data_IF_901551385708
#
_entry.id   IF_901551385708
#
_cell.length_a   1.000
_cell.length_b   1.000
_cell.length_c   1.000
_cell.angle_alpha   90.00
_cell.angle_beta   90.00
_cell.angle_gamma   90.00
#
_symmetry.space_group_name_H-M   'P 1'
#
loop_
_entity.id
_entity.type
_entity.pdbx_description
1 polymer ?
#
# COMPACT_ATOMS: atom_id res chain seq x y z
N UNK A 1 7.12 17.20 19.28
CA UNK A 1 6.51 15.83 19.46
C UNK A 1 6.81 15.29 17.90
N UNK A 2 8.10 14.62 18.00
CA UNK A 2 8.31 13.41 16.83
C UNK A 2 6.90 12.23 16.78
N UNK A 3 7.28 12.28 15.50
CA UNK A 3 5.77 10.94 15.46
C UNK A 3 6.20 9.55 16.28
N UNK A 4 7.77 9.74 16.44
CA UNK A 4 8.20 8.31 17.00
C UNK A 4 8.05 8.07 18.43
N UNK A 5 7.16 9.03 18.84
CA UNK A 5 6.96 8.53 20.35
C UNK A 5 5.14 7.86 20.45
N UNK A 6 4.88 7.98 19.28
CA UNK A 6 3.49 7.48 19.26
C UNK A 6 3.15 6.03 19.52
N UNK A 7 4.25 4.97 18.58
CA UNK A 7 4.18 3.94 18.06
C UNK A 7 4.98 3.05 19.05
N UNK A 8 5.60 3.50 20.16
CA UNK A 8 6.65 3.19 20.91
C UNK A 8 6.18 2.01 21.59
N UNK A 9 4.72 1.50 22.05
CA UNK A 9 4.09 1.18 23.45
C UNK A 9 2.87 0.43 22.86
N UNK A 10 2.84 -0.29 22.12
CA UNK A 10 1.89 -1.30 21.88
C UNK A 10 2.67 -2.60 21.97
N UNK A 11 2.69 -3.66 23.07
CA UNK A 11 3.02 -4.80 23.16
C UNK A 11 2.22 -6.15 22.27
N UNK A 12 2.61 -6.16 21.27
CA UNK A 12 1.76 -7.30 20.67
C UNK A 12 1.72 -8.51 21.18
N UNK A 13 0.62 -8.69 20.90
CA UNK A 13 -0.45 -9.88 21.79
C UNK A 13 -0.95 -10.67 20.66
N UNK A 14 -0.18 -11.51 19.71
CA UNK A 14 -0.93 -12.03 19.03
C UNK A 14 -2.36 -12.33 18.89
N UNK A 15 -3.15 -12.46 19.80
CA UNK A 15 -4.68 -12.94 20.91
C UNK A 15 -5.71 -12.12 19.57
N UNK A 16 -5.36 -10.48 19.73
CA UNK A 16 -5.62 -9.32 19.28
C UNK A 16 -5.97 -8.91 17.70
N UNK A 17 -4.88 -9.59 16.93
CA UNK A 17 -4.88 -9.99 15.88
C UNK A 17 -6.38 -10.86 15.38
N UNK A 18 -6.44 -12.19 15.29
CA UNK A 18 -7.40 -12.89 14.75
C UNK A 18 -9.19 -12.39 15.17
N UNK A 19 -9.41 -11.11 16.03
CA UNK A 19 -10.72 -10.55 16.03
C UNK A 19 -11.16 -9.31 15.32
N UNK A 20 -9.92 -8.95 14.74
CA UNK A 20 -9.79 -7.71 13.81
C UNK A 20 -10.79 -7.53 12.85
N UNK A 21 -10.69 -8.91 11.75
CA UNK A 21 -12.07 -9.39 10.56
C UNK A 21 -13.06 -9.16 10.95
N UNK A 22 -13.42 -9.42 12.45
CA UNK A 22 -14.69 -9.80 12.96
C UNK A 22 -15.26 -8.23 13.49
N UNK A 23 -14.66 -7.67 13.61
CA UNK A 23 -14.75 -6.04 13.68
C UNK A 23 -15.02 -5.50 12.33
N UNK A 24 -14.55 -5.71 11.57
CA UNK A 24 -14.58 -5.19 10.53
C UNK A 24 -15.80 -5.58 9.80
N UNK A 25 -15.78 -6.52 9.26
CA UNK A 25 -16.98 -7.01 9.25
C UNK A 25 -18.85 -6.64 9.57
N UNK A 26 -18.86 -6.31 10.98
CA UNK A 26 -19.75 -5.94 11.26
C UNK A 26 -19.92 -4.67 11.38
N UNK A 27 -19.74 -3.82 11.23
CA UNK A 27 -19.88 -2.20 10.19
C UNK A 27 -19.40 -1.57 8.26
N UNK A 28 -19.72 -2.88 7.79
CA UNK A 28 -19.36 -2.92 6.62
C UNK A 28 -21.06 -2.91 6.52
N UNK A 29 -21.21 -1.68 5.43
CA UNK A 29 -22.75 -1.48 5.22
C UNK A 29 -22.64 -2.21 3.34
N UNK A 30 -23.93 -2.88 3.16
CA UNK A 30 -24.03 -3.46 2.14
C UNK A 30 -24.44 -2.88 0.99
N UNK A 31 -24.00 -1.88 1.04
CA UNK A 31 -24.02 -0.39 0.07
C UNK A 31 -22.77 0.05 -0.63
N UNK A 32 -21.59 -0.97 -0.10
CA UNK A 32 -20.50 -0.75 -0.37
C UNK A 32 -20.44 -1.52 -2.14
N UNK A 33 -19.88 -1.20 -2.67
CA UNK A 33 -19.21 -1.24 -4.64
C UNK A 33 -18.45 -2.67 -4.19
N UNK A 34 -18.97 -3.62 -5.23
CA UNK A 34 -18.49 -4.91 -5.75
C UNK A 34 -16.77 -5.10 -5.27
N UNK A 35 -15.91 -3.89 -5.76
CA UNK A 35 -14.71 -3.91 -5.62
C UNK A 35 -14.43 -3.20 -4.48
N UNK A 36 -13.63 -3.77 -3.20
CA UNK A 36 -13.84 -3.68 -1.74
C UNK A 36 -11.59 -3.89 -1.85
N UNK A 37 -11.52 -2.70 -1.31
CA UNK A 37 -10.00 -2.88 -0.70
C UNK A 37 -9.77 -2.45 0.59
N UNK A 38 -8.87 -3.04 0.93
CA UNK A 38 -8.51 -2.84 2.40
C UNK A 38 -6.88 -3.19 2.11
N UNK A 39 -6.49 -1.71 3.29
CA UNK A 39 -5.18 -1.67 3.27
C UNK A 39 -4.48 -2.12 5.11
N UNK A 40 -3.59 -2.76 4.93
CA UNK A 40 -2.91 -3.18 6.37
C UNK A 40 -1.38 -2.93 5.90
N UNK A 41 -0.80 -3.72 7.12
CA UNK A 41 0.62 -2.81 7.06
C UNK A 41 1.58 -4.17 6.30
N UNK A 42 2.11 -3.95 5.93
CA UNK A 42 3.32 -5.35 4.77
C UNK A 42 4.31 -5.80 6.07
N UNK A 43 4.73 -7.14 6.11
CA UNK A 43 4.89 -7.91 6.86
C UNK A 43 6.71 -6.94 7.87
N UNK A 44 7.40 -7.01 6.72
CA UNK A 44 8.72 -6.56 7.05
C UNK A 44 8.56 -4.97 7.53
N UNK A 45 7.44 -3.93 6.73
CA UNK A 45 7.23 -2.76 7.68
C UNK A 45 6.55 -3.06 9.76
N UNK A 46 5.79 -3.92 9.60
CA UNK A 46 5.56 -3.95 10.77
C UNK A 46 6.08 -4.61 11.82
N UNK A 47 7.18 -5.38 10.78
CA UNK A 47 8.31 -5.74 12.08
C UNK A 47 9.31 -4.44 12.36
N UNK A 48 9.66 -3.98 11.36
CA UNK A 48 10.50 -2.80 11.52
C UNK A 48 10.27 -1.59 12.55
N UNK A 49 9.03 -1.98 12.87
CA UNK A 49 7.95 -0.97 13.67
C UNK A 49 8.05 -1.04 15.10
N UNK A 50 8.18 -2.47 15.43
CA UNK A 50 7.99 -3.50 16.86
C UNK A 50 8.93 -3.66 17.27
N UNK A 51 9.05 -3.66 18.41
CA UNK A 51 9.86 -4.45 19.20
C UNK A 51 9.18 -5.97 19.54
N UNK A 52 9.63 -7.12 19.26
CA UNK A 52 9.00 -8.49 20.06
C UNK A 52 9.99 -8.79 21.23
N UNK A 53 9.25 -8.91 22.18
CA UNK A 53 10.17 -10.33 23.42
C UNK A 53 10.23 -11.54 23.10
N UNK A 54 9.54 -11.88 22.18
CA UNK A 54 9.25 -13.24 22.31
C UNK A 54 10.03 -13.86 20.97
N UNK A 55 10.32 -13.15 19.78
CA UNK A 55 11.23 -13.33 18.76
C UNK A 55 12.46 -12.60 19.01
N UNK A 56 13.61 -13.85 18.51
CA UNK A 56 14.86 -13.63 18.58
C UNK A 56 15.59 -12.75 17.68
N UNK A 57 14.97 -12.81 16.44
CA UNK A 57 15.35 -11.89 15.23
C UNK A 57 14.23 -11.00 14.23
N UNK A 58 14.62 -9.97 13.63
CA UNK A 58 13.65 -9.60 12.56
C UNK A 58 13.21 -10.14 12.13
N UNK A 59 13.88 -11.38 11.52
CA UNK A 59 13.62 -12.20 10.71
C UNK A 59 12.49 -13.08 10.96
N UNK A 60 12.85 -14.10 11.82
CA UNK A 60 11.61 -14.66 12.48
C UNK A 60 10.26 -14.06 12.98
N UNK A 61 10.80 -12.85 13.66
CA UNK A 61 9.16 -11.66 13.50
C UNK A 61 8.77 -11.37 12.50
N UNK A 62 9.49 -11.13 11.36
CA UNK A 62 9.27 -10.77 9.99
C UNK A 62 7.78 -12.04 9.44
N UNK A 63 8.88 -12.94 9.17
CA UNK A 63 8.01 -14.49 8.81
C UNK A 63 6.50 -14.78 9.50
N UNK A 64 6.69 -14.79 10.69
CA UNK A 64 5.52 -14.62 11.95
C UNK A 64 4.64 -13.94 11.77
N UNK A 65 4.82 -12.82 11.43
CA UNK A 65 3.51 -11.74 11.17
C UNK A 65 2.66 -12.40 9.65
N UNK A 66 3.89 -12.42 8.61
CA UNK A 66 3.51 -13.06 7.55
C UNK A 66 2.44 -13.74 7.89
N UNK A 67 2.45 -15.03 8.48
CA UNK A 67 1.65 -16.43 8.75
C UNK A 67 0.05 -15.66 9.13
N UNK A 68 0.20 -14.10 10.36
CA UNK A 68 -0.79 -13.82 10.89
C UNK A 68 -1.44 -13.19 10.07
N UNK A 69 -0.57 -12.01 9.53
CA UNK A 69 -1.70 -11.53 8.34
C UNK A 69 -2.48 -12.64 7.36
N UNK A 70 -1.92 -13.25 6.89
CA UNK A 70 -2.52 -14.14 5.57
C UNK A 70 -3.68 -15.31 6.29
N UNK A 71 -3.99 -15.08 7.59
CA UNK A 71 -4.92 -15.72 8.35
C UNK A 71 -6.06 -14.31 8.50
N UNK A 72 -5.48 -12.88 8.23
CA UNK A 72 -6.59 -11.94 8.81
C UNK A 72 -6.95 -11.55 7.02
N UNK A 73 -6.02 -11.57 6.04
CA UNK A 73 -6.22 -11.58 4.80
C UNK A 73 -7.36 -12.65 4.52
N UNK A 74 -7.09 -13.94 4.70
CA UNK A 74 -8.17 -15.37 4.58
C UNK A 74 -9.26 -14.84 4.33
N UNK A 75 -9.51 -13.81 5.73
CA UNK A 75 -11.17 -13.62 6.18
C UNK A 75 -11.96 -12.66 5.27
N UNK A 76 -10.10 -11.52 5.29
CA UNK A 76 -10.77 -10.24 4.43
C UNK A 76 -11.48 -10.71 2.89
N UNK A 77 -11.11 -11.55 2.14
CA UNK A 77 -10.87 -12.20 1.34
C UNK A 77 -12.72 -12.89 1.33
N UNK A 78 -12.93 -13.86 2.09
CA UNK A 78 -13.91 -14.40 2.37
C UNK A 78 -15.10 -13.51 2.48
N UNK A 79 -14.80 -12.27 3.06
CA UNK A 79 -15.93 -11.45 3.11
C UNK A 79 -15.89 -10.51 1.88
N UNK A 80 -15.18 -10.78 0.75
CA UNK A 80 -15.26 -10.02 -0.47
C UNK A 80 -14.88 -9.09 -0.57
N UNK A 81 -13.28 -9.07 0.37
CA UNK A 81 -12.15 -8.15 -0.43
C UNK A 81 -11.44 -8.53 -1.19
N UNK A 82 -11.11 -7.64 -2.61
CA UNK A 82 -10.75 -8.49 -3.97
C UNK A 82 -9.29 -7.53 -4.01
N UNK A 83 -9.37 -6.75 -3.48
CA UNK A 83 -7.69 -5.64 -3.20
C UNK A 83 -7.41 -5.69 -2.05
N UNK A 84 -5.95 -5.71 -1.63
CA UNK A 84 -5.40 -5.92 -0.29
C UNK A 84 -4.04 -4.90 -0.61
N UNK A 85 -4.39 -3.79 -0.12
CA UNK A 85 -3.20 -2.86 -0.27
C UNK A 85 -1.84 -2.99 1.12
N UNK A 86 -1.01 -3.44 1.04
CA UNK A 86 0.08 -3.61 1.62
C UNK A 86 0.90 -2.37 1.70
N UNK A 87 0.71 -1.77 2.69
CA UNK A 87 1.68 -0.60 3.21
C UNK A 87 2.61 -0.69 3.45
N UNK A 88 4.01 -0.08 3.27
CA UNK A 88 5.51 -0.77 3.06
C UNK A 88 6.17 0.72 2.82
N UNK A 89 5.86 1.48 4.10
CA UNK A 89 6.88 2.46 4.31
C UNK A 89 7.86 2.72 4.89
N UNK A 90 8.05 1.03 5.61
CA UNK A 90 9.65 0.98 5.83
C UNK A 90 10.65 0.73 4.80
N UNK A 91 10.19 -0.08 3.33
CA UNK A 91 10.83 -0.12 2.55
C UNK A 91 11.59 1.28 1.56
N UNK A 92 10.28 2.18 2.00
CA UNK A 92 10.86 3.37 1.16
C UNK A 92 11.98 4.04 1.89
N UNK A 93 11.94 3.97 3.17
CA UNK A 93 13.21 5.18 3.88
C UNK A 93 14.04 4.49 4.16
N UNK A 94 13.67 3.36 4.52
CA UNK A 94 15.24 2.38 5.08
C UNK A 94 16.23 2.18 3.67
N UNK A 95 17.15 2.56 3.90
CA UNK A 95 18.30 2.54 3.07
C UNK A 95 18.62 0.86 3.02
N UNK A 96 18.86 0.16 3.95
CA UNK A 96 19.41 -1.47 3.83
C UNK A 96 18.24 -2.01 3.79
N UNK A 97 17.72 -2.41 2.99
CA UNK A 97 16.29 -3.67 3.03
C UNK A 97 16.35 -4.97 2.66
N UNK A 98 16.29 -6.17 3.14
CA UNK A 98 16.45 -7.43 3.07
C UNK A 98 15.52 -7.59 2.50
N UNK A 99 15.44 -7.25 0.79
CA UNK A 99 14.38 -8.46 -0.22
C UNK A 99 14.22 -9.61 -0.28
N UNK A 100 15.22 -10.16 0.04
CA UNK A 100 15.15 -11.71 0.23
C UNK A 100 13.89 -11.90 1.45
N UNK A 101 13.97 -11.22 2.78
CA UNK A 101 13.39 -11.60 3.34
C UNK A 101 11.57 -10.73 3.27
N UNK A 102 12.13 -9.46 2.51
CA UNK A 102 10.56 -8.95 2.10
C UNK A 102 9.88 -10.08 1.28
N UNK A 103 10.73 -10.70 0.18
CA UNK A 103 9.80 -11.54 -0.64
C UNK A 103 9.78 -13.13 0.17
N UNK A 104 9.65 -13.58 0.76
CA UNK A 104 9.95 -14.56 1.15
C UNK A 104 8.56 -14.46 2.46
N UNK A 105 8.29 -13.39 3.16
CA UNK A 105 7.19 -13.17 3.66
C UNK A 105 6.20 -12.81 2.71
N UNK A 106 5.87 -11.57 2.07
CA UNK A 106 5.29 -11.43 0.90
C UNK A 106 4.28 -12.96 0.38
N UNK A 107 6.02 -13.78 0.04
CA UNK A 107 5.12 -15.00 -0.54
C UNK A 107 4.16 -15.89 0.22
N UNK A 108 4.39 -15.73 1.42
CA UNK A 108 3.13 -16.27 2.71
C UNK A 108 1.79 -15.65 2.46
N UNK A 109 1.92 -14.37 1.85
CA UNK A 109 0.72 -13.85 1.92
C UNK A 109 0.28 -13.85 0.86
N UNK A 110 1.01 -14.35 -0.38
CA UNK A 110 -0.08 -14.11 -1.75
C UNK A 110 0.01 -15.42 -2.36
N UNK A 111 0.73 -16.68 -1.38
CA UNK A 111 0.31 -18.19 -2.20
C UNK A 111 -0.60 -18.65 -2.07
N UNK A 112 -1.39 -18.80 -3.44
CA UNK A 112 -2.48 -19.26 -3.59
C UNK A 112 -3.77 -18.41 -3.30
N UNK A 113 -3.39 -16.72 -2.97
CA UNK A 113 -4.37 -16.26 -2.76
C UNK A 113 -5.50 -15.46 -4.03
N UNK A 114 -6.63 -15.47 -4.41
CA UNK A 114 -7.34 -14.94 -5.22
C UNK A 114 -7.65 -13.58 -5.38
N UNK A 115 -7.09 -12.83 -3.97
CA UNK A 115 -7.44 -11.24 -4.26
C UNK A 115 -6.27 -10.87 -4.91
N UNK A 116 -6.51 -9.35 -5.29
CA UNK A 116 -5.33 -8.78 -5.84
C UNK A 116 -4.38 -7.86 -4.61
N UNK A 117 -3.01 -8.26 -4.66
CA UNK A 117 -2.11 -7.38 -3.69
C UNK A 117 -1.13 -6.68 -4.23
N UNK A 118 -1.55 -5.46 -3.54
CA UNK A 118 -0.56 -4.34 -4.08
C UNK A 118 0.50 -3.40 -3.20
N UNK A 119 1.38 -3.80 -3.14
CA UNK A 119 2.78 -3.33 -2.21
C UNK A 119 2.86 -1.92 -2.28
N UNK A 120 2.36 -0.82 -1.20
CA UNK A 120 2.09 0.84 -1.74
C UNK A 120 3.27 0.93 -0.71
N UNK A 121 4.39 1.73 -1.69
CA UNK A 121 5.43 2.56 -0.87
C UNK A 121 5.22 3.98 -0.85
N UNK A 122 5.59 4.60 0.29
CA UNK A 122 5.62 6.04 0.52
C UNK A 122 6.63 6.26 1.48
N UNK A 123 6.36 7.90 2.11
CA UNK A 123 7.54 8.58 3.29
C UNK A 123 9.26 8.51 2.25
N UNK A 124 9.40 7.95 1.29
CA UNK A 124 10.59 7.91 0.76
C UNK A 124 10.61 8.16 -1.00
N UNK A 125 12.16 8.30 -1.44
CA UNK A 125 12.68 7.87 -2.72
C UNK A 125 12.88 6.30 -3.25
N UNK A 126 11.99 6.19 -3.69
CA UNK A 126 12.23 4.24 -4.27
C UNK A 126 12.88 4.40 -5.20
N UNK A 127 13.47 5.24 -5.67
CA UNK A 127 13.73 5.41 -7.17
C UNK A 127 14.71 3.76 -7.88
N UNK A 128 16.21 3.94 -6.62
CA UNK A 128 16.66 2.60 -6.56
C UNK A 128 16.70 1.37 -6.49
N UNK A 129 15.39 0.97 -5.61
CA UNK A 129 14.68 0.23 -5.40
C UNK A 129 13.49 -0.45 -6.32
N UNK A 130 13.19 -0.18 -7.26
CA UNK A 130 12.46 0.07 -8.56
C UNK A 130 12.13 -2.03 -8.69
N UNK A 131 13.77 -1.82 -9.11
CA UNK A 131 14.01 -3.08 -10.28
C UNK A 131 13.78 -4.06 -8.92
N UNK A 132 14.24 -4.11 -7.91
CA UNK A 132 14.05 -5.13 -6.27
C UNK A 132 12.52 -5.08 -6.31
N UNK A 133 11.73 -4.20 -6.28
CA UNK A 133 10.26 -4.18 -6.08
C UNK A 133 9.37 -5.12 -7.30
N UNK A 134 9.52 -4.82 -8.53
CA UNK A 134 9.40 -5.15 -9.06
C UNK A 134 9.41 -7.00 -9.81
N UNK A 135 10.47 -7.76 -8.83
CA UNK A 135 10.80 -8.92 -8.51
C UNK A 135 9.79 -9.44 -7.55
N UNK A 136 8.93 -8.56 -7.01
CA UNK A 136 8.54 -9.11 -5.65
C UNK A 136 7.44 -10.25 -6.01
N UNK A 137 6.80 -10.81 -4.85
CA UNK A 137 5.72 -12.03 -5.66
C UNK A 137 4.42 -11.38 -5.08
N UNK A 138 3.39 -9.86 -5.79
CA UNK A 138 2.76 -9.08 -5.82
C UNK A 138 2.19 -9.00 -6.82
N UNK A 139 0.83 -8.87 -6.96
CA UNK A 139 -0.05 -8.16 -8.45
C UNK A 139 0.27 -7.06 -8.60
N UNK A 140 0.87 -6.11 -7.65
CA UNK A 140 1.02 -4.84 -8.33
C UNK A 140 2.03 -4.05 -7.29
N UNK A 141 2.53 -2.78 -7.88
CA UNK A 141 3.00 -1.65 -6.77
C UNK A 141 2.47 -0.13 -6.94
N UNK A 142 2.25 0.64 -5.90
CA UNK A 142 2.01 1.54 -5.71
C UNK A 142 3.04 2.43 -5.39
N UNK A 143 2.89 3.82 -5.88
CA UNK A 143 4.55 4.65 -5.34
C UNK A 143 3.20 6.12 -5.11
N UNK A 144 3.96 6.57 -3.69
CA UNK A 144 4.05 8.09 -3.34
C UNK A 144 5.16 9.07 -4.58
N UNK A 145 4.21 9.51 -5.85
CA UNK A 145 5.08 10.43 -6.68
C UNK A 145 4.88 11.52 -6.50
N UNK A 146 4.69 11.90 -4.93
CA UNK A 146 5.77 12.95 -4.38
C UNK A 146 6.89 13.56 -3.95
N UNK A 147 7.18 12.18 -3.61
CA UNK A 147 8.19 11.65 -3.10
C UNK A 147 9.11 10.73 -4.09
N UNK A 148 8.91 9.65 -5.02
CA UNK A 148 9.59 9.02 -5.78
C UNK A 148 9.19 10.03 -7.05
N UNK A 149 10.71 10.64 -7.66
CA UNK A 149 10.03 11.38 -9.13
C UNK A 149 9.37 9.92 -10.46
N UNK A 150 8.78 10.25 -11.04
CA UNK A 150 7.81 9.96 -12.30
C UNK A 150 8.91 9.43 -12.98
N UNK A 151 9.62 10.17 -13.05
CA UNK A 151 10.55 9.47 -14.46
C UNK A 151 11.50 8.11 -14.04
N UNK A 152 11.87 7.91 -12.96
CA UNK A 152 12.32 7.02 -12.15
C UNK A 152 11.38 5.88 -12.52
N UNK A 153 10.09 5.81 -12.37
CA UNK A 153 8.78 4.92 -12.65
C UNK A 153 9.02 4.25 -14.09
N UNK A 154 9.42 5.69 -14.62
CA UNK A 154 8.52 5.41 -16.44
C UNK A 154 9.88 4.98 -16.86
N UNK A 155 10.81 4.64 -16.40
CA UNK A 155 12.13 4.13 -16.96
C UNK A 155 11.88 2.64 -16.97
N UNK A 156 10.79 1.74 -16.16
CA UNK A 156 10.55 0.36 -16.26
C UNK A 156 9.67 -0.05 -16.59
N UNK A 157 9.18 -1.19 -17.34
CA UNK A 157 7.58 -1.70 -17.77
C UNK A 157 6.81 -2.34 -16.84
N UNK A 158 6.03 -2.32 -16.63
CA UNK A 158 4.57 -2.77 -15.53
C UNK A 158 3.91 -3.84 -16.35
N UNK A 159 3.79 -4.39 -17.33
CA UNK A 159 3.46 -4.97 -18.32
C UNK A 159 2.58 -6.45 -17.93
N UNK A 160 3.20 -6.86 -16.54
CA UNK A 160 2.80 -8.11 -16.06
C UNK A 160 2.11 -7.64 -14.60
N UNK A 161 2.05 -6.27 -14.11
CA UNK A 161 1.60 -5.73 -12.99
C UNK A 161 0.72 -4.98 -13.23
N UNK A 162 -0.09 -4.03 -12.00
CA UNK A 162 -0.65 -3.08 -11.81
C UNK A 162 0.45 -2.06 -11.03
N UNK A 163 0.01 -0.95 -11.66
CA UNK A 163 0.25 0.53 -11.16
C UNK A 163 -0.44 1.06 -10.45
N UNK A 164 -0.02 1.54 -8.98
CA UNK A 164 -1.51 2.76 -8.61
C UNK A 164 -0.50 3.92 -8.57
N UNK A 165 -0.56 4.51 -8.72
CA UNK A 165 -0.14 5.87 -8.97
C UNK A 165 -0.68 6.80 -7.68
N UNK A 166 -0.54 7.18 -6.56
CA UNK A 166 0.13 7.84 -5.77
C UNK A 166 -0.18 9.35 -5.65
N UNK A 167 -0.92 10.06 -6.40
CA UNK A 167 -0.75 11.48 -7.02
C UNK A 167 -1.87 12.49 -5.90
N UNK A 168 -2.49 12.23 -5.10
CA UNK A 168 -3.03 13.09 -3.77
C UNK A 168 -2.02 13.15 -3.17
N UNK A 169 -2.11 14.51 -2.51
CA UNK A 169 -0.83 14.55 -1.73
C UNK A 169 -1.24 14.89 -0.33
N UNK A 170 -1.54 14.19 0.66
CA UNK A 170 -1.84 13.50 1.90
C UNK A 170 -1.18 14.42 3.14
N UNK A 171 0.01 15.20 2.70
CA UNK A 171 0.87 15.91 3.70
C UNK A 171 0.33 17.53 3.62
N UNK A 172 -0.60 17.80 2.81
CA UNK A 172 -1.15 19.51 2.55
C UNK A 172 -2.31 20.10 1.94
N UNK A 173 -2.99 20.95 2.35
CA UNK A 173 -4.42 20.97 2.36
C UNK A 173 -4.47 21.86 0.79
N UNK A 174 -3.80 21.94 0.18
CA UNK A 174 -3.27 22.08 -1.45
C UNK A 174 -4.11 21.02 -2.08
N UNK A 175 -5.22 22.15 -3.26
CA UNK A 175 -6.29 20.60 -3.64
C UNK A 175 -5.62 20.47 -5.46
N UNK A 176 -5.37 19.37 -5.79
CA UNK A 176 -4.80 19.01 -7.02
C UNK A 176 -5.53 19.52 -8.45
N UNK A 177 -5.41 19.48 -9.46
CA UNK A 177 -5.55 20.17 -10.79
C UNK A 177 -5.96 19.07 -10.92
N UNK A 178 -6.88 18.40 -11.09
CA UNK A 178 -7.68 17.16 -11.74
C UNK A 178 -6.96 16.66 -13.77
N UNK A 179 -6.83 17.85 -14.46
CA UNK A 179 -6.44 18.08 -15.85
C UNK A 179 -4.84 17.74 -15.25
N UNK A 180 -4.26 18.41 -14.53
CA UNK A 180 -2.75 18.24 -14.63
C UNK A 180 -2.29 16.82 -14.23
N UNK A 181 -2.65 16.35 -13.44
CA UNK A 181 -3.13 14.61 -13.08
C UNK A 181 -3.20 13.50 -13.37
N UNK A 182 -4.62 14.25 -14.65
CA UNK A 182 -4.74 13.29 -15.57
C UNK A 182 -3.92 13.29 -16.83
N UNK A 183 -3.21 13.89 -16.93
CA UNK A 183 -2.22 14.37 -18.16
C UNK A 183 -0.80 13.16 -17.74
N UNK A 184 -0.34 13.87 -16.00
CA UNK A 184 0.88 13.06 -15.59
C UNK A 184 0.62 11.62 -15.99
N UNK A 185 -0.79 11.00 -15.33
CA UNK A 185 -1.25 9.45 -15.48
C UNK A 185 -1.26 8.88 -16.61
N UNK A 186 -1.66 9.63 -17.40
CA UNK A 186 -1.72 9.19 -19.31
C UNK A 186 -0.21 9.13 -19.78
N UNK A 187 0.70 10.27 -19.41
CA UNK A 187 1.87 10.21 -19.49
C UNK A 187 3.22 8.83 -19.19
N UNK A 188 2.60 8.46 -17.48
CA UNK A 188 3.42 7.66 -16.90
C UNK A 188 3.02 6.16 -17.45
N UNK A 189 1.32 6.09 -17.46
CA UNK A 189 1.05 5.14 -18.02
C UNK A 189 1.14 4.42 -19.75
N UNK A 190 1.37 5.70 -20.39
CA UNK A 190 1.97 5.41 -22.08
C UNK A 190 3.58 4.83 -22.03
N UNK A 191 4.31 4.80 -20.61
CA UNK A 191 5.72 4.33 -21.01
C UNK A 191 5.80 3.61 -20.21
N UNK A 192 5.31 3.07 -19.49
CA UNK A 192 5.35 1.74 -17.91
C UNK A 192 4.44 0.60 -18.62
N UNK A 193 3.50 1.07 -19.43
CA UNK A 193 2.32 -0.14 -20.20
C UNK A 193 1.66 -1.01 -18.93
N UNK A 194 0.94 -0.85 -17.97
CA UNK A 194 0.90 -1.62 -17.10
C UNK A 194 -0.27 -2.24 -17.60
N UNK A 195 -0.08 -3.81 -16.69
CA UNK A 195 -1.77 -4.09 -16.85
C UNK A 195 -3.09 -3.72 -16.39
N UNK A 196 -2.73 -3.24 -15.27
CA UNK A 196 -3.83 -2.46 -15.11
C UNK A 196 -3.42 -0.83 -14.31
N UNK A 197 -4.12 0.04 -14.26
CA UNK A 197 -3.52 1.27 -13.47
C UNK A 197 -4.54 2.09 -12.67
N UNK A 198 -4.22 2.70 -11.31
CA UNK A 198 -5.26 2.75 -10.23
C UNK A 198 -4.44 4.26 -10.49
N UNK A 199 -5.66 4.82 -9.60
CA UNK A 199 -5.07 6.32 -8.97
C UNK A 199 -5.42 6.11 -7.50
N UNK A 200 -4.35 6.39 -6.64
CA UNK A 200 -4.65 6.85 -4.97
C UNK A 200 -4.41 8.01 -4.12
N UNK A 201 -4.61 8.30 -3.38
CA UNK A 201 -3.77 9.33 -2.59
C UNK A 201 -2.41 8.88 -2.34
N UNK A 202 -1.49 9.48 -2.13
CA UNK A 202 -0.02 8.82 -1.81
C UNK A 202 0.16 8.17 -0.29
N UNK A 203 -0.85 8.44 0.56
CA UNK A 203 -0.60 8.43 1.53
C UNK A 203 -2.39 8.62 2.63
N UNK A 204 -2.50 8.39 3.98
CA UNK A 204 -3.82 8.60 4.22
C UNK A 204 -4.06 9.81 4.51
N UNK A 205 -5.52 10.42 4.39
CA UNK A 205 -6.19 11.50 4.35
C UNK A 205 -6.10 12.00 6.27
N UNK A 206 -5.98 11.39 6.80
CA UNK A 206 -6.64 11.58 8.06
C UNK A 206 -5.34 12.41 8.76
N UNK A 207 -4.38 12.75 8.41
CA UNK A 207 -3.24 14.26 9.16
C UNK A 207 -4.06 15.73 8.53
N UNK A 208 -4.74 15.65 7.45
CA UNK A 208 -5.46 17.18 6.95
C UNK A 208 -6.57 17.23 7.98
N UNK A 209 -7.20 18.22 7.78
CA UNK A 209 -8.49 18.63 8.49
C UNK A 209 -9.88 18.16 6.96
N UNK A 210 -10.84 17.62 7.95
CA UNK A 210 -11.87 16.78 7.12
C UNK A 210 -12.41 17.45 5.66
N UNK A 211 -12.67 18.93 5.83
CA UNK A 211 -13.48 19.26 4.59
C UNK A 211 -11.92 19.52 3.30
N UNK A 212 -10.89 19.25 3.90
CA UNK A 212 -9.98 19.13 2.69
C UNK A 212 -9.60 17.71 2.36
N UNK A 213 -10.02 16.98 3.51
CA UNK A 213 -10.03 15.15 2.75
C UNK A 213 -10.81 15.11 1.84
N UNK A 214 -12.14 15.37 1.92
CA UNK A 214 -13.03 15.43 1.67
C UNK A 214 -13.48 16.11 -0.09
N UNK A 215 -12.51 17.06 0.09
CA UNK A 215 -11.86 17.87 -1.30
C UNK A 215 -11.70 16.90 -2.49
N UNK A 216 -10.54 16.31 -1.68
CA UNK A 216 -9.16 15.71 -2.10
C UNK A 216 -9.60 14.17 -2.42
N UNK A 217 -10.56 13.52 -2.03
CA UNK A 217 -11.45 12.44 -2.45
C UNK A 217 -12.11 12.88 -3.46
N UNK A 218 -12.98 14.15 -3.72
CA UNK A 218 -13.75 14.28 -4.95
C UNK A 218 -13.26 14.34 -5.89
N UNK A 219 -11.95 15.10 -5.81
CA UNK A 219 -10.92 14.74 -6.92
C UNK A 219 -10.04 13.88 -7.63
N UNK A 220 -10.07 12.65 -6.33
CA UNK A 220 -9.31 11.65 -6.69
C UNK A 220 -10.46 11.03 -7.61
N UNK A 221 -11.99 11.12 -7.39
CA UNK A 221 -12.98 10.68 -8.20
C UNK A 221 -12.97 11.03 -9.47
N UNK A 222 -12.55 12.75 -9.68
CA UNK A 222 -13.10 12.80 -11.27
C UNK A 222 -11.20 12.70 -11.63
N UNK A 223 -10.28 12.62 -11.57
CA UNK A 223 -9.37 11.88 -11.94
C UNK A 223 -9.30 10.45 -12.53
N UNK A 224 -9.89 9.58 -11.63
CA UNK A 224 -10.51 8.50 -12.00
C UNK A 224 -10.85 7.89 -13.21
N UNK A 225 -12.20 9.05 -13.38
CA UNK A 225 -12.87 8.95 -14.57
C UNK A 225 -12.48 9.99 -15.75
N UNK A 226 -11.65 10.45 -15.61
CA UNK A 226 -10.81 10.73 -16.57
C UNK A 226 -9.61 10.35 -17.41
N UNK A 227 -8.99 9.78 -16.51
CA UNK A 227 -8.05 9.18 -16.53
C UNK A 227 -8.27 8.12 -17.50
N UNK A 228 -7.30 7.70 -19.13
CA UNK A 228 -7.36 6.63 -19.63
C UNK A 228 -7.52 5.71 -19.46
N UNK A 229 -8.20 4.32 -20.00
CA UNK A 229 -8.15 3.09 -19.20
C UNK A 229 -6.45 2.43 -20.32
N UNK A 230 -6.14 2.02 -19.68
CA UNK A 230 -4.84 0.95 -20.57
C UNK A 230 -4.98 -0.39 -20.65
#
# INVERSE_FOLDING_TARGET
>A
MGLGDVYKRQSFDGSNFINGGNTVQSNLDSSLPKNKTVAIPEPFTFADRHISKEFKTKEDFTINIAKMLRAEIDSLVADGFNIIQLLAPSIAYNNEVDFGLVSDALKILTDGLEAKTVLHTYFGDVSAKIEDLLALPVSGLGFDVTTTPTSSIENHSFSGKILTVGIINSFNTAIEKPHECIRQIDEINAKTKPKESYVSNNFDLEYIPKEFAMNKISVLGEIARGAKDV
#
